data_IF_258166373714
#
_entry.id   IF_258166373714
#
_cell.length_a   1.000
_cell.length_b   1.000
_cell.length_c   1.000
_cell.angle_alpha   90.00
_cell.angle_beta   90.00
_cell.angle_gamma   90.00
#
_symmetry.space_group_name_H-M   'P 1'
#
loop_
_entity.id
_entity.type
_entity.pdbx_description
1 polymer ?
#
# COMPACT_ATOMS: atom_id res chain seq x y z
N UNK A 1 7.28 -1.59 -19.83
CA UNK A 1 6.78 -0.09 -19.97
C UNK A 1 6.68 -0.29 -18.82
N UNK A 2 6.23 0.61 -17.75
CA UNK A 2 5.72 0.78 -16.29
C UNK A 2 4.79 1.32 -16.22
N UNK A 3 4.04 1.06 -15.10
CA UNK A 3 2.82 1.28 -14.79
C UNK A 3 2.30 1.13 -13.45
N UNK A 4 1.83 2.81 -12.62
CA UNK A 4 1.97 2.98 -11.65
C UNK A 4 0.50 2.54 -10.72
N UNK A 5 1.02 1.73 -9.95
CA UNK A 5 -0.61 1.05 -9.38
C UNK A 5 -1.16 2.11 -8.34
N UNK A 6 -3.09 2.20 -9.32
CA UNK A 6 -3.50 2.98 -8.47
C UNK A 6 -4.67 2.22 -7.65
N UNK A 7 -4.02 2.46 -6.01
CA UNK A 7 -4.57 1.25 -5.58
C UNK A 7 -6.04 1.33 -5.00
N UNK A 8 -6.62 0.58 -4.53
CA UNK A 8 -7.79 0.97 -4.20
C UNK A 8 -8.06 0.81 -2.09
N UNK A 9 -8.59 2.04 -1.60
CA UNK A 9 -8.23 2.03 -0.13
C UNK A 9 -9.52 2.52 0.45
N UNK A 10 -10.09 1.98 2.04
CA UNK A 10 -10.55 2.63 2.86
C UNK A 10 -10.72 3.39 3.52
N UNK A 11 -10.09 4.87 2.40
CA UNK A 11 -9.36 6.12 3.68
C UNK A 11 -10.32 7.20 2.10
N UNK A 12 -10.86 8.46 2.39
CA UNK A 12 -10.92 9.32 1.36
C UNK A 12 -9.70 9.33 0.95
N UNK A 13 -9.57 9.61 -0.23
CA UNK A 13 -8.57 10.17 -1.34
C UNK A 13 -8.64 11.76 -0.96
N UNK A 14 -7.20 12.26 -0.68
CA UNK A 14 -6.64 13.77 -0.12
C UNK A 14 -5.96 14.11 -1.54
N UNK A 15 -5.98 15.53 -2.22
CA UNK A 15 -5.09 15.65 -2.88
C UNK A 15 -3.25 15.85 -2.34
N UNK A 16 -2.91 15.94 -0.80
CA UNK A 16 -1.65 15.60 -0.52
C UNK A 16 -1.42 14.21 -0.29
N UNK A 17 -2.00 13.32 -0.80
CA UNK A 17 -1.95 11.82 -0.98
C UNK A 17 -1.66 11.18 -2.09
N UNK A 18 -0.91 9.97 -2.21
CA UNK A 18 -1.03 8.97 -3.35
C UNK A 18 -2.32 8.96 -4.02
N UNK A 19 -1.86 8.99 -5.60
CA UNK A 19 -3.37 8.48 -6.12
C UNK A 19 -3.74 7.15 -6.30
N UNK A 20 -4.72 7.32 -5.75
CA UNK A 20 -5.66 5.78 -5.02
C UNK A 20 -7.63 6.38 -5.28
N UNK A 21 -8.01 5.03 -5.57
CA UNK A 21 -9.39 4.64 -5.34
C UNK A 21 -9.72 4.65 -3.92
N UNK A 22 -10.88 5.18 -4.38
CA UNK A 22 -11.27 4.82 -2.25
C UNK A 22 -12.47 4.41 -2.54
N UNK A 23 -13.25 3.30 -1.30
CA UNK A 23 -14.36 2.63 -0.89
C UNK A 23 -15.01 2.72 0.68
N UNK A 24 -15.80 2.62 0.31
CA UNK A 24 -15.89 2.61 1.79
C UNK A 24 -15.55 0.65 2.12
N UNK A 25 -15.43 0.81 3.70
CA UNK A 25 -15.32 -0.58 4.09
C UNK A 25 -15.89 -1.64 3.83
N UNK A 26 -17.17 -1.64 3.96
CA UNK A 26 -18.35 -2.42 3.26
C UNK A 26 -17.88 -2.55 1.94
N UNK A 27 -17.81 -1.96 1.21
CA UNK A 27 -17.55 -2.14 -0.34
C UNK A 27 -16.52 -2.55 -0.64
N UNK A 28 -15.33 -2.26 0.07
CA UNK A 28 -14.27 -2.87 -0.11
C UNK A 28 -14.58 -4.82 0.03
N UNK A 29 -14.71 -4.81 1.15
CA UNK A 29 -15.16 -6.47 1.58
C UNK A 29 -15.74 -7.41 0.62
N UNK A 30 -16.95 -6.43 -0.11
CA UNK A 30 -18.10 -7.26 -1.08
C UNK A 30 -16.56 -7.24 -2.38
N UNK A 31 -16.02 -6.15 -2.59
CA UNK A 31 -15.23 -6.05 -3.92
C UNK A 31 -13.93 -7.03 -4.05
N UNK A 32 -13.71 -6.98 -2.45
CA UNK A 32 -12.64 -8.47 -2.30
C UNK A 32 -13.20 -9.61 -2.41
N UNK A 33 -14.35 -10.17 -1.50
CA UNK A 33 -15.15 -11.18 -2.02
C UNK A 33 -15.51 -11.82 -3.62
N UNK A 34 -15.82 -10.29 -4.16
CA UNK A 34 -16.01 -10.92 -5.73
C UNK A 34 -14.93 -10.82 -6.83
N UNK A 35 -13.18 -10.86 -5.92
CA UNK A 35 -12.06 -10.83 -6.79
C UNK A 35 -11.53 -10.02 -7.57
N UNK A 36 -12.10 -8.40 -6.94
CA UNK A 36 -11.67 -7.27 -7.51
C UNK A 36 -9.73 -7.29 -7.32
N UNK A 37 -9.47 -8.12 -6.81
CA UNK A 37 -8.15 -7.50 -5.90
C UNK A 37 -6.83 -8.73 -6.86
N UNK A 38 -6.52 -8.44 -7.13
CA UNK A 38 -4.87 -9.07 -6.97
C UNK A 38 -4.35 -9.18 -5.66
N UNK A 39 -4.27 -8.53 -4.74
CA UNK A 39 -3.58 -8.72 -3.49
C UNK A 39 -4.45 -7.29 -2.50
N UNK A 40 -5.15 -7.81 -1.55
CA UNK A 40 -5.64 -7.32 -0.77
C UNK A 40 -5.10 -7.37 0.85
N UNK A 41 -4.72 -6.46 1.83
CA UNK A 41 -4.79 -6.22 2.91
C UNK A 41 -5.16 -5.18 4.47
N UNK A 42 -4.85 -5.69 4.99
CA UNK A 42 -5.06 -4.81 6.50
C UNK A 42 -3.96 -3.88 7.03
N UNK A 43 -3.87 -2.88 7.05
CA UNK A 43 -2.74 -1.72 7.97
C UNK A 43 -3.29 -0.93 8.56
N UNK A 44 -2.97 -0.52 9.76
CA UNK A 44 -3.56 1.21 10.21
C UNK A 44 -5.12 1.14 10.61
N UNK A 45 -5.48 0.13 10.57
CA UNK A 45 -7.13 0.46 10.84
C UNK A 45 -7.88 0.60 9.00
N UNK A 46 -7.14 0.61 8.27
CA UNK A 46 -7.63 0.19 6.59
C UNK A 46 -7.11 -0.86 5.86
N UNK A 47 -8.16 -0.68 5.09
CA UNK A 47 -8.04 -1.78 3.84
C UNK A 47 -7.05 -1.14 2.76
N UNK A 48 -6.35 -2.32 1.93
CA UNK A 48 -5.89 -1.85 0.61
C UNK A 48 -5.68 -3.10 -0.30
N UNK A 49 -5.98 -2.60 -1.53
CA UNK A 49 -6.26 -3.44 -2.58
C UNK A 49 -5.48 -2.72 -3.78
N UNK A 50 -4.36 -4.02 -4.51
CA UNK A 50 -3.89 -4.01 -6.03
C UNK A 50 -5.32 -4.18 -6.67
N UNK A 51 -5.54 -3.66 -7.60
CA UNK A 51 -6.62 -4.03 -8.87
C UNK A 51 -6.44 -5.19 -9.40
N UNK A 52 -7.20 -6.45 -9.81
CA UNK A 52 -6.56 -7.91 -10.25
C UNK A 52 -6.39 -7.35 -11.65
N UNK A 53 -6.42 -6.51 -12.37
CA UNK A 53 -5.72 -6.08 -13.82
C UNK A 53 -4.36 -5.74 -14.06
N UNK A 54 -3.96 -5.79 -12.47
CA UNK A 54 -2.19 -5.56 -12.35
C UNK A 54 -1.87 -7.17 -12.53
N UNK A 55 -2.83 -8.15 -12.56
CA UNK A 55 -1.71 -9.68 -12.72
C UNK A 55 -1.70 -10.01 -14.35
N UNK A 56 -2.98 -8.75 -14.73
CA UNK A 56 -3.05 -9.10 -16.41
C UNK A 56 -1.83 -8.09 -16.46
N UNK A 57 -1.40 -7.15 -16.53
CA UNK A 57 -0.36 -5.74 -17.19
C UNK A 57 0.82 -6.77 -16.91
N UNK A 58 1.39 -7.27 -15.33
CA UNK A 58 2.11 -8.19 -15.28
C UNK A 58 2.41 -9.36 -15.99
N UNK A 59 1.56 -10.25 -16.46
CA UNK A 59 1.42 -11.02 -17.16
C UNK A 59 1.68 -10.61 -19.16
N UNK A 60 1.69 -9.09 -19.43
CA UNK A 60 1.87 -8.73 -20.48
C UNK A 60 3.14 -8.33 -20.76
N UNK A 61 4.28 -8.67 -20.08
CA UNK A 61 5.49 -7.64 -19.51
C UNK A 61 5.31 -6.53 -18.92
N UNK A 62 4.11 -6.12 -18.30
CA UNK A 62 4.64 -4.37 -17.77
C UNK A 62 5.40 -4.31 -16.47
N UNK A 63 5.89 -3.29 -16.36
CA UNK A 63 6.41 -3.41 -14.96
C UNK A 63 5.86 -2.32 -13.97
N UNK A 64 4.49 -3.34 -13.03
CA UNK A 64 3.16 -2.67 -11.88
C UNK A 64 4.66 -1.62 -10.84
N UNK A 65 4.57 -0.64 -10.76
CA UNK A 65 5.45 -0.02 -9.46
C UNK A 65 4.02 0.48 -8.57
N UNK A 66 3.85 -0.16 -7.40
CA UNK A 66 2.81 -0.22 -6.80
C UNK A 66 3.39 0.37 -4.65
N UNK A 67 2.89 1.15 -4.36
CA UNK A 67 3.53 1.18 -2.66
C UNK A 67 2.73 0.12 -1.79
N UNK A 68 3.56 -0.70 -1.08
CA UNK A 68 2.97 -1.50 -0.18
C UNK A 68 3.09 -1.75 1.23
N UNK A 69 2.25 -2.55 1.78
CA UNK A 69 3.17 -3.17 3.49
C UNK A 69 4.26 -3.99 3.16
N UNK A 70 5.21 -3.85 3.94
CA UNK A 70 6.10 -4.82 4.47
C UNK A 70 5.46 -6.14 4.70
N UNK A 71 4.62 -6.51 5.52
CA UNK A 71 3.73 -7.33 5.95
C UNK A 71 3.20 -8.05 4.77
N UNK A 72 2.78 -7.87 3.01
CA UNK A 72 2.54 -8.69 2.13
C UNK A 72 3.44 -8.98 1.31
N UNK A 73 5.04 -8.81 1.67
CA UNK A 73 6.11 -8.93 0.88
C UNK A 73 6.29 -10.40 0.25
N UNK A 74 5.95 -11.38 1.41
CA UNK A 74 5.89 -12.91 1.42
C UNK A 74 4.36 -13.15 0.34
N UNK A 75 3.77 -12.59 0.30
CA UNK A 75 2.48 -12.75 -0.31
C UNK A 75 2.74 -12.77 -2.32
N UNK A 76 3.57 -11.46 -2.55
CA UNK A 76 3.76 -10.64 -3.60
C UNK A 76 4.90 -11.74 -3.98
N UNK A 77 5.62 -12.21 -3.42
CA UNK A 77 6.59 -13.35 -4.00
C UNK A 77 6.13 -14.86 -4.28
N UNK A 78 5.33 -15.34 -3.55
CA UNK A 78 4.74 -16.26 -3.78
C UNK A 78 3.12 -16.01 -5.56
N UNK A 79 3.01 -14.76 -5.31
CA UNK A 79 2.22 -14.34 -6.72
C UNK A 79 2.98 -13.93 -7.91
N UNK A 80 4.37 -13.48 -7.80
CA UNK A 80 4.50 -12.59 -8.96
C UNK A 80 6.54 -13.35 -9.21
N UNK A 81 6.77 -14.03 -10.61
CA UNK A 81 8.05 -14.26 -10.55
C UNK A 81 8.94 -13.70 -10.41
N UNK A 82 9.01 -12.68 -10.95
CA UNK A 82 9.91 -10.69 -10.98
C UNK A 82 9.30 -10.19 -9.85
N UNK A 83 10.10 -9.81 -8.87
CA UNK A 83 9.76 -8.85 -7.65
C UNK A 83 10.61 -8.21 -7.29
N UNK A 84 10.83 -6.89 -7.07
CA UNK A 84 12.03 -6.21 -6.96
C UNK A 84 11.65 -5.15 -5.48
N UNK A 85 12.32 -5.36 -4.46
CA UNK A 85 11.44 -4.51 -3.62
C UNK A 85 12.53 -3.04 -3.82
N UNK A 86 11.86 -1.81 -3.27
CA UNK A 86 12.67 -0.56 -3.47
C UNK A 86 12.19 -0.42 -1.58
N UNK A 87 12.98 -0.21 -0.90
CA UNK A 87 13.06 0.27 0.88
C UNK A 87 13.15 1.69 0.76
N UNK A 88 12.65 2.66 0.99
CA UNK A 88 12.76 3.99 0.82
C UNK A 88 12.93 4.62 2.83
N UNK A 89 14.55 4.58 3.15
CA UNK A 89 14.94 5.09 4.72
C UNK A 89 14.83 6.44 4.77
N UNK A 90 14.31 7.02 6.00
CA UNK A 90 15.20 8.83 6.42
C UNK A 90 15.46 8.19 7.37
N UNK A 91 15.58 9.31 8.27
CA UNK A 91 16.16 9.45 9.61
C UNK A 91 14.98 9.37 10.52
N UNK A 92 14.86 9.00 11.94
CA UNK A 92 13.71 9.21 12.54
C UNK A 92 13.04 10.64 12.46
N UNK A 93 13.66 11.65 12.95
CA UNK A 93 13.69 12.77 12.70
C UNK A 93 12.45 13.32 11.48
N UNK A 94 13.15 13.30 10.28
CA UNK A 94 13.15 13.33 9.12
C UNK A 94 11.20 12.62 8.64
N UNK A 95 11.34 11.15 9.60
CA UNK A 95 10.01 10.32 9.63
C UNK A 95 8.70 11.07 10.22
N UNK A 96 8.92 11.47 11.76
CA UNK A 96 8.55 12.32 12.55
C UNK A 96 7.76 13.56 11.81
N UNK A 97 8.72 14.46 11.38
CA UNK A 97 8.47 15.46 10.96
C UNK A 97 7.21 15.48 9.34
N UNK A 98 7.92 14.47 8.93
CA UNK A 98 6.55 14.14 8.07
C UNK A 98 5.83 13.55 7.91
N UNK A 99 5.56 12.85 9.25
CA UNK A 99 4.42 12.18 10.14
C UNK A 99 2.95 13.22 10.26
N UNK A 100 3.73 14.17 11.29
CA UNK A 100 3.23 15.40 11.91
C UNK A 100 2.36 16.45 10.89
N UNK A 101 3.29 16.42 9.54
CA UNK A 101 2.80 17.38 9.12
C UNK A 101 1.63 16.93 7.53
N UNK A 102 1.00 15.63 7.84
CA UNK A 102 0.23 14.56 6.79
C UNK A 102 -1.02 14.79 7.34
N UNK A 103 -1.09 15.51 8.52
CA UNK A 103 -1.92 15.82 9.82
C UNK A 103 -3.40 14.23 9.40
N UNK A 104 -3.00 13.28 9.41
CA UNK A 104 -3.86 12.19 9.37
C UNK A 104 -3.74 11.15 10.41
N UNK A 105 -2.97 11.11 11.02
CA UNK A 105 -2.32 10.28 12.16
C UNK A 105 -2.52 11.56 13.51
N UNK A 106 -2.67 10.32 14.83
CA UNK A 106 -2.41 11.47 16.19
C UNK A 106 -1.42 11.35 16.40
N UNK A 107 -1.04 12.21 17.31
CA UNK A 107 0.42 11.68 18.39
C UNK A 107 1.11 10.10 18.66
N UNK A 108 -0.11 9.77 19.29
CA UNK A 108 0.36 8.31 19.63
C UNK A 108 0.42 7.56 18.22
N UNK A 109 -0.42 7.26 17.02
CA UNK A 109 -0.20 6.90 15.94
C UNK A 109 1.05 6.78 15.48
N UNK A 110 1.78 8.38 15.22
CA UNK A 110 3.04 8.48 15.04
C UNK A 110 4.19 8.06 15.38
N UNK A 111 3.85 7.84 16.72
CA UNK A 111 4.59 7.49 17.93
C UNK A 111 4.74 5.84 17.93
N UNK A 112 3.89 5.35 17.43
CA UNK A 112 3.85 3.48 17.22
C UNK A 112 4.02 3.22 16.10
N UNK A 113 4.51 3.95 15.08
CA UNK A 113 4.75 3.86 13.62
C UNK A 113 6.06 4.06 13.70
N UNK A 114 7.31 4.99 14.59
CA UNK A 114 8.31 5.37 14.27
C UNK A 114 9.03 4.14 15.05
N UNK A 115 8.18 3.41 16.07
CA UNK A 115 8.99 2.10 16.86
C UNK A 115 9.01 0.97 16.58
N UNK A 116 8.16 0.60 15.23
CA UNK A 116 8.33 -0.38 14.28
C UNK A 116 9.22 -0.52 12.96
N UNK A 117 10.40 0.74 13.40
CA UNK A 117 11.62 0.91 12.76
C UNK A 117 12.17 -1.16 12.51
N UNK A 118 11.82 -2.05 11.63
CA UNK A 118 12.41 -3.06 11.38
C UNK A 118 12.73 -2.74 10.06
N UNK A 119 14.11 -3.67 9.52
CA UNK A 119 14.48 -3.09 8.36
C UNK A 119 13.79 -4.34 7.35
N UNK A 120 13.43 -4.44 6.28
CA UNK A 120 12.72 -4.72 5.06
C UNK A 120 14.28 -6.38 4.71
N UNK A 121 13.79 -7.83 5.32
CA UNK A 121 14.48 -8.76 5.40
C UNK A 121 14.41 -9.43 4.12
#
# INVERSE_FOLDING_TARGET
>A
RLEFVRRVITRPSDVASEDHDTLADAAFVEAEADGAFAISWEAHGLRYGIPADVDWSVANGRVAVANVSRAIIPSLRERYANLAIVEITASPEVLAERLAMRGRESRGEVLARLARSANVT
#
